data_IF_670743209047
#
_entry.id   IF_670743209047
#
_cell.length_a   1.000
_cell.length_b   1.000
_cell.length_c   1.000
_cell.angle_alpha   90.00
_cell.angle_beta   90.00
_cell.angle_gamma   90.00
#
_symmetry.space_group_name_H-M   'P 1'
#
loop_
_entity.id
_entity.type
_entity.pdbx_description
1 polymer ?
#
# COMPACT_ATOMS: atom_id res chain seq x y z
N UNK A 1 58.40 4.12 7.98
CA UNK A 1 57.60 4.22 6.96
C UNK A 1 56.73 2.95 7.29
N UNK A 2 57.00 1.79 7.99
CA UNK A 2 56.27 0.50 7.96
C UNK A 2 54.98 0.74 9.07
N UNK A 3 55.07 2.05 9.93
CA UNK A 3 53.88 1.58 10.92
C UNK A 3 52.94 2.37 10.01
N UNK A 4 52.93 2.98 9.29
CA UNK A 4 52.27 3.83 8.47
C UNK A 4 51.24 3.20 6.82
N UNK A 5 52.24 2.16 6.79
CA UNK A 5 51.69 0.66 5.88
C UNK A 5 50.79 -0.19 6.99
N UNK A 6 50.92 -0.14 8.34
CA UNK A 6 49.94 -1.28 9.12
C UNK A 6 48.94 -0.02 9.58
N UNK A 7 49.08 0.89 9.53
CA UNK A 7 47.69 1.96 9.76
C UNK A 7 47.15 1.42 8.87
N UNK A 8 47.07 2.02 7.59
CA UNK A 8 46.31 1.74 6.09
C UNK A 8 45.66 0.10 6.35
N UNK A 9 46.55 -0.43 6.56
CA UNK A 9 46.16 -1.75 6.48
C UNK A 9 44.67 -2.05 7.18
N UNK A 10 45.25 -1.72 8.70
CA UNK A 10 44.18 -1.80 9.79
C UNK A 10 42.81 -1.25 9.34
N UNK A 11 42.81 -0.06 8.70
CA UNK A 11 41.99 1.05 8.16
C UNK A 11 40.63 -0.01 6.79
N UNK A 12 41.64 -0.53 5.75
CA UNK A 12 41.22 -1.54 4.75
C UNK A 12 40.51 -2.67 5.49
N UNK A 13 41.22 -3.59 6.41
CA UNK A 13 40.56 -4.48 6.80
C UNK A 13 39.45 -4.21 7.76
N UNK A 14 39.05 -2.72 8.24
CA UNK A 14 37.76 -2.71 8.97
C UNK A 14 36.71 -2.43 8.04
N UNK A 15 37.49 -1.44 6.92
CA UNK A 15 36.16 -0.66 5.72
C UNK A 15 35.88 -2.33 5.09
N UNK A 16 37.17 -3.29 4.77
CA UNK A 16 36.03 -4.55 3.87
C UNK A 16 35.65 -5.38 4.75
N UNK A 17 36.02 -5.39 6.56
CA UNK A 17 34.64 -6.12 6.88
C UNK A 17 33.50 -5.72 7.29
N UNK A 18 33.37 -4.41 7.34
CA UNK A 18 32.03 -3.38 7.49
C UNK A 18 31.39 -3.57 6.31
N UNK A 19 31.94 -3.90 4.99
CA UNK A 19 31.23 -3.97 3.66
C UNK A 19 30.83 -5.63 3.73
N UNK A 20 31.69 -6.60 3.96
CA UNK A 20 31.41 -7.52 4.00
C UNK A 20 29.94 -8.17 4.41
N UNK A 21 30.16 -7.27 6.08
CA UNK A 21 29.04 -7.84 6.80
C UNK A 21 27.60 -6.79 6.63
N UNK A 22 27.88 -5.77 5.88
CA UNK A 22 26.78 -5.06 5.47
C UNK A 22 26.00 -5.44 4.15
N UNK A 23 26.88 -6.30 3.47
CA UNK A 23 26.16 -6.21 2.40
C UNK A 23 25.87 -8.07 2.47
N UNK A 24 26.51 -9.25 2.91
CA UNK A 24 26.50 -10.56 2.81
C UNK A 24 25.61 -11.19 3.95
N UNK A 25 25.96 -10.43 5.04
CA UNK A 25 25.37 -11.03 6.15
C UNK A 25 24.66 -10.55 6.71
N UNK A 26 24.19 -8.98 6.67
CA UNK A 26 22.35 -8.12 6.68
C UNK A 26 22.60 -7.48 5.30
N UNK A 27 22.31 -8.15 3.86
CA UNK A 27 21.71 -7.50 3.02
C UNK A 27 20.55 -6.60 3.05
N UNK A 28 20.31 -5.66 2.57
CA UNK A 28 18.82 -4.64 2.61
C UNK A 28 17.94 -5.31 2.11
N UNK A 29 17.21 -5.69 3.09
CA UNK A 29 15.55 -5.91 2.63
C UNK A 29 15.08 -4.97 2.32
N UNK A 30 14.97 -4.87 0.94
CA UNK A 30 13.61 -3.95 0.56
C UNK A 30 12.31 -4.44 1.28
N UNK A 31 11.99 -4.28 2.72
CA UNK A 31 11.23 -4.79 2.89
C UNK A 31 9.97 -3.62 2.54
N UNK A 32 8.75 -4.12 1.32
CA UNK A 32 8.18 -4.17 0.37
C UNK A 32 7.26 -2.84 0.98
N UNK A 33 7.57 -1.82 0.86
CA UNK A 33 7.07 -0.63 0.87
C UNK A 33 6.25 0.15 0.47
N UNK A 34 5.13 -0.85 -0.71
CA UNK A 34 4.30 -0.74 -1.76
C UNK A 34 2.58 -0.78 -1.07
N UNK A 35 2.06 -0.04 -1.71
CA UNK A 35 0.75 -0.10 -0.85
C UNK A 35 -0.42 -0.88 -0.24
N UNK A 36 0.45 -2.00 -1.02
CA UNK A 36 -0.50 -3.52 -0.57
C UNK A 36 0.04 -4.28 0.69
N UNK A 37 1.45 -3.71 0.97
CA UNK A 37 2.13 -3.86 1.90
C UNK A 37 1.31 -3.54 3.61
N UNK A 38 0.40 -2.51 3.52
CA UNK A 38 -0.25 -1.98 4.62
C UNK A 38 -1.12 -2.79 5.34
N UNK A 39 -1.32 -2.44 6.50
CA UNK A 39 -2.14 -3.23 7.61
C UNK A 39 -3.65 -2.64 6.88
N UNK A 40 -4.68 -3.30 7.38
CA UNK A 40 -6.12 -3.20 7.22
C UNK A 40 -6.54 -1.74 7.61
N UNK A 41 -5.80 -1.46 8.79
CA UNK A 41 -6.41 -0.11 9.22
C UNK A 41 -6.52 0.52 8.23
N UNK A 42 -4.94 1.04 8.15
CA UNK A 42 -4.38 1.93 7.13
C UNK A 42 -5.04 1.92 5.97
N UNK A 43 -5.39 0.66 5.17
CA UNK A 43 -6.05 0.28 4.06
C UNK A 43 -7.29 0.85 4.01
N UNK A 44 -7.74 0.75 5.02
CA UNK A 44 -9.45 1.23 5.46
C UNK A 44 -9.14 3.06 5.29
N UNK A 45 -8.76 3.27 5.76
CA UNK A 45 -8.70 4.87 6.01
C UNK A 45 -8.39 5.47 4.64
N UNK A 46 -7.59 4.70 4.06
CA UNK A 46 -6.90 5.31 2.36
C UNK A 46 -8.67 5.01 1.57
N UNK A 47 -8.97 4.08 1.45
CA UNK A 47 -10.30 3.61 1.20
C UNK A 47 -11.27 4.69 1.98
N UNK A 48 -11.41 5.36 3.25
CA UNK A 48 -12.46 6.19 3.57
C UNK A 48 -12.52 7.31 2.83
N UNK A 49 -10.81 7.70 2.79
CA UNK A 49 -10.10 9.47 2.07
C UNK A 49 -10.29 9.33 0.79
N UNK A 50 -10.79 8.46 0.10
CA UNK A 50 -11.01 8.25 -1.84
C UNK A 50 -12.37 8.36 -1.70
N UNK A 51 -12.95 7.82 -0.58
CA UNK A 51 -14.63 7.65 -0.60
C UNK A 51 -15.43 9.26 -0.12
N UNK A 52 -14.54 10.30 0.45
CA UNK A 52 -14.64 11.20 0.66
C UNK A 52 -14.87 12.25 -0.54
N UNK A 53 -13.41 11.72 -0.80
CA UNK A 53 -13.06 12.88 -2.53
C UNK A 53 -14.00 12.03 -3.64
N UNK A 54 -14.41 11.12 -3.21
CA UNK A 54 -15.27 10.44 -4.51
C UNK A 54 -16.34 11.16 -4.38
N UNK A 55 -17.13 11.69 -2.97
CA UNK A 55 -18.59 12.33 -2.67
C UNK A 55 -18.29 13.89 -3.02
N UNK A 56 -17.06 14.46 -2.77
CA UNK A 56 -17.13 15.77 -3.22
C UNK A 56 -17.12 16.00 -4.97
N UNK A 57 -16.02 15.47 -5.29
CA UNK A 57 -16.10 15.52 -6.70
C UNK A 57 -16.70 14.73 -7.64
N UNK A 58 -16.91 13.79 -7.59
CA UNK A 58 -18.25 13.05 -8.44
C UNK A 58 -17.46 12.11 -9.39
N UNK A 59 -16.11 12.17 -9.11
CA UNK A 59 -15.31 11.32 -10.04
C UNK A 59 -15.06 9.43 -9.71
N UNK A 60 -15.38 8.75 -10.36
CA UNK A 60 -15.15 7.78 -10.01
C UNK A 60 -14.24 7.29 -10.70
N UNK A 61 -14.00 7.30 -11.98
CA UNK A 61 -12.62 7.16 -12.74
C UNK A 61 -11.70 6.91 -12.38
N UNK A 62 -11.28 8.41 -11.38
CA UNK A 62 -10.34 8.81 -10.23
C UNK A 62 -10.13 8.26 -8.82
N UNK A 63 -11.28 7.64 -8.59
CA UNK A 63 -11.09 7.52 -7.21
C UNK A 63 -10.89 5.70 -7.34
N UNK A 64 -11.23 4.92 -8.81
CA UNK A 64 -10.50 3.78 -8.80
C UNK A 64 -9.04 3.62 -9.14
N UNK A 65 -8.46 4.47 -9.87
CA UNK A 65 -7.25 5.17 -10.04
C UNK A 65 -6.76 5.49 -8.41
N UNK A 66 -6.93 5.82 -7.85
CA UNK A 66 -6.76 6.14 -6.38
C UNK A 66 -6.31 4.51 -5.84
N UNK A 67 -7.60 3.66 -5.49
CA UNK A 67 -7.61 2.82 -5.19
C UNK A 67 -6.85 1.35 -5.73
N UNK A 68 -6.63 1.48 -7.21
CA UNK A 68 -5.31 0.59 -7.23
C UNK A 68 -4.17 0.86 -7.16
N UNK A 69 -3.71 1.84 -6.01
CA UNK A 69 -2.44 2.17 -5.50
C UNK A 69 -2.10 1.03 -4.82
N UNK A 70 -3.58 0.76 -4.14
CA UNK A 70 -2.92 -0.31 -2.74
C UNK A 70 -2.62 -1.82 -3.47
N UNK A 71 -2.21 -2.01 -4.30
CA UNK A 71 -2.11 -3.07 -5.25
C UNK A 71 -2.83 -4.07 -5.82
N UNK A 72 -2.45 -5.61 -5.71
CA UNK A 72 -3.04 -6.75 -6.70
C UNK A 72 -4.35 -6.78 -6.08
N UNK A 73 -5.18 -6.32 -5.26
CA UNK A 73 -6.26 -6.47 -4.79
C UNK A 73 -7.26 -5.57 -5.79
N UNK A 74 -8.57 -6.36 -6.49
CA UNK A 74 -9.37 -5.25 -7.24
C UNK A 74 -10.30 -4.39 -5.94
N UNK A 75 -10.23 -2.97 -6.97
CA UNK A 75 -10.91 -1.82 -6.39
C UNK A 75 -12.38 -2.62 -5.44
N UNK A 76 -13.01 -2.96 -5.79
CA UNK A 76 -14.19 -3.87 -5.15
C UNK A 76 -13.47 -4.73 -3.64
N UNK A 77 -12.17 -5.29 -3.93
CA UNK A 77 -12.12 -6.65 -2.73
C UNK A 77 -11.10 -5.49 -1.70
N UNK A 78 -10.89 -4.41 -1.97
CA UNK A 78 -10.11 -3.24 -1.00
C UNK A 78 -11.51 -2.76 -0.28
N UNK A 79 -12.43 -2.23 -1.47
CA UNK A 79 -13.94 -1.49 -0.85
C UNK A 79 -14.32 -3.07 0.29
N UNK A 80 -14.52 -3.84 0.15
CA UNK A 80 -15.39 -4.84 0.74
C UNK A 80 -14.59 -5.47 2.02
N UNK A 81 -13.43 -5.04 2.34
CA UNK A 81 -12.21 -5.94 3.22
C UNK A 81 -12.40 -4.29 4.30
N UNK A 82 -12.56 -3.20 3.61
CA UNK A 82 -12.46 -1.98 4.34
C UNK A 82 -14.05 -1.72 5.30
N UNK A 83 -14.98 -1.79 4.50
CA UNK A 83 -16.04 -2.13 5.29
C UNK A 83 -16.30 -2.84 6.22
N UNK A 84 -15.85 -4.34 5.81
CA UNK A 84 -15.38 -5.53 6.84
C UNK A 84 -15.16 -5.21 7.98
N UNK A 85 -14.04 -4.37 7.99
CA UNK A 85 -13.12 -3.62 8.70
C UNK A 85 -13.57 -2.69 9.90
N UNK A 86 -14.20 -1.48 8.91
CA UNK A 86 -14.82 -0.65 9.41
C UNK A 86 -15.85 -0.86 10.25
N UNK A 87 -17.13 -1.65 9.84
CA UNK A 87 -17.90 -2.51 10.69
C UNK A 87 -17.70 -2.89 11.74
N UNK A 88 -16.38 -3.61 11.65
CA UNK A 88 -15.84 -4.23 13.20
C UNK A 88 -15.34 -3.22 14.63
N UNK A 89 -14.28 -2.18 14.18
CA UNK A 89 -13.48 -1.40 14.69
C UNK A 89 -14.50 -0.18 15.30
N UNK A 90 -15.56 -0.25 14.92
CA UNK A 90 -16.22 0.60 15.23
C UNK A 90 -16.05 2.60 14.62
N UNK A 91 -16.02 2.70 13.10
CA UNK A 91 -16.24 3.59 12.25
C UNK A 91 -17.35 4.68 12.48
N UNK A 92 -17.37 5.68 12.31
CA UNK A 92 -18.83 6.43 12.05
C UNK A 92 -19.60 5.83 10.96
N UNK A 93 -20.85 5.86 11.01
CA UNK A 93 -22.00 6.02 10.29
C UNK A 93 -21.98 6.84 9.07
N UNK A 94 -21.66 7.74 9.20
CA UNK A 94 -21.54 9.06 7.83
C UNK A 94 -20.39 8.15 7.21
N UNK A 95 -19.13 7.65 7.71
CA UNK A 95 -17.77 7.20 7.29
C UNK A 95 -18.07 5.89 6.18
N UNK A 96 -18.86 4.88 6.88
CA UNK A 96 -18.96 3.96 6.90
C UNK A 96 -20.21 4.31 5.46
N UNK A 97 -21.09 5.10 5.44
CA UNK A 97 -22.20 5.34 4.27
C UNK A 97 -21.17 6.15 3.54
N UNK A 98 -20.34 6.52 3.65
CA UNK A 98 -19.51 7.14 2.22
C UNK A 98 -18.83 5.87 1.72
N UNK A 99 -18.09 5.08 2.04
CA UNK A 99 -17.36 3.58 1.76
C UNK A 99 -18.76 3.10 0.86
N UNK A 100 -19.66 2.79 1.53
CA UNK A 100 -20.84 2.19 0.90
C UNK A 100 -21.35 3.20 -0.55
N UNK A 101 -21.36 3.65 -0.70
CA UNK A 101 -22.16 4.98 -1.52
C UNK A 101 -20.41 4.93 -3.19
N UNK A 102 -19.45 4.46 -2.61
CA UNK A 102 -18.32 4.38 -3.41
C UNK A 102 -18.88 2.82 -4.20
N UNK A 103 -18.89 1.63 -3.29
CA UNK A 103 -18.86 0.08 -3.37
C UNK A 103 -20.45 0.62 -4.33
N UNK A 104 -21.26 1.05 -4.36
CA UNK A 104 -22.59 0.78 -5.22
C UNK A 104 -22.28 1.65 -6.46
N UNK A 105 -21.24 2.80 -6.37
CA UNK A 105 -21.52 3.48 -7.82
C UNK A 105 -20.29 2.67 -8.55
N UNK A 106 -19.88 1.94 -8.10
CA UNK A 106 -18.76 0.76 -8.62
C UNK A 106 -19.49 -0.14 -8.92
N UNK A 107 -20.62 -0.93 -8.53
CA UNK A 107 -21.61 -2.02 -8.85
C UNK A 107 -22.14 -1.96 -10.02
N UNK A 108 -22.61 -0.43 -10.20
CA UNK A 108 -23.12 0.29 -11.39
C UNK A 108 -22.68 0.23 -12.65
N UNK A 109 -21.11 0.08 -12.63
CA UNK A 109 -20.41 -0.14 -14.00
C UNK A 109 -19.78 -1.29 -14.13
N UNK A 110 -19.53 -2.47 -13.02
CA UNK A 110 -19.12 -3.20 -13.21
C UNK A 110 -20.31 -4.53 -13.96
N UNK A 111 -21.67 -4.04 -14.16
CA UNK A 111 -22.47 -5.51 -14.97
C UNK A 111 -22.39 -5.24 -16.49
N UNK A 112 -21.17 -4.28 -17.17
CA UNK A 112 -20.70 -4.66 -18.49
C UNK A 112 -19.48 -5.39 -18.95
N UNK A 113 -18.52 -5.65 -17.28
CA UNK A 113 -17.83 -6.60 -17.98
C UNK A 113 -17.73 -8.13 -17.90
N UNK A 114 -19.12 -8.64 -17.66
CA UNK A 114 -18.76 -10.10 -17.55
C UNK A 114 -19.77 -10.59 -19.22
N UNK A 115 -19.69 -9.54 -20.60
CA UNK A 115 -20.82 -9.50 -21.43
C UNK A 115 -20.17 -10.22 -22.46
N UNK A 116 -18.43 -9.88 -22.49
CA UNK A 116 -17.35 -10.19 -23.01
C UNK A 116 -16.48 -11.12 -22.66
N UNK A 117 -16.91 -12.45 -22.56
CA UNK A 117 -15.95 -13.65 -22.88
C UNK A 117 -16.44 -14.24 -24.63
N UNK A 118 -15.65 -14.64 -25.25
CA UNK A 118 -15.64 -15.14 -25.97
C UNK A 118 -16.09 -16.69 -26.22
#
# INVERSE_FOLDING_TARGET
MSRWFFFLLSIGFGIAAGLFYGWVVKPVEYIETSPDSLRIDYKTDYVLMTAETYHAEGNLEMALRRLAVLGDSSPSDSIASALVFAAKTGYGEADIALMQNLANALQVISPTAEISQP
#
